data_IF_110577014371
#
_entry.id   IF_110577014371
#
_cell.length_a   1.000
_cell.length_b   1.000
_cell.length_c   1.000
_cell.angle_alpha   90.00
_cell.angle_beta   90.00
_cell.angle_gamma   90.00
#
_symmetry.space_group_name_H-M   'P 1'
#
loop_
_entity.id
_entity.type
_entity.pdbx_description
1 polymer ?
#
# COMPACT_ATOMS: atom_id res chain seq x y z
N UNK A 1 -18.29 -6.64 15.44
CA UNK A 1 -18.18 -5.25 15.06
C UNK A 1 -17.57 -4.06 16.04
N UNK A 2 -17.09 -4.06 17.40
CA UNK A 2 -16.17 -3.04 18.01
C UNK A 2 -14.82 -4.20 17.51
N UNK A 3 -14.43 -5.31 17.51
CA UNK A 3 -13.38 -6.38 17.43
C UNK A 3 -12.39 -6.16 16.22
N UNK A 4 -13.53 -5.96 15.27
CA UNK A 4 -13.15 -5.70 14.09
C UNK A 4 -12.62 -4.62 13.66
N UNK A 5 -13.53 -3.86 13.92
CA UNK A 5 -13.39 -2.18 13.67
C UNK A 5 -11.18 -2.00 14.20
N UNK A 6 -10.92 -2.35 15.24
CA UNK A 6 -10.09 -2.64 16.08
C UNK A 6 -8.91 -3.33 15.26
N UNK A 7 -9.21 -4.11 14.80
CA UNK A 7 -8.47 -5.34 13.96
C UNK A 7 -7.88 -4.70 12.67
N UNK A 8 -8.99 -3.94 11.97
CA UNK A 8 -8.82 -3.20 11.10
C UNK A 8 -7.99 -2.03 11.37
N UNK A 9 -7.94 -0.94 11.99
CA UNK A 9 -7.03 0.06 12.36
C UNK A 9 -5.50 -0.64 12.59
N UNK A 10 -5.58 -1.66 13.58
CA UNK A 10 -4.14 -2.60 13.68
C UNK A 10 -3.48 -2.45 12.26
N UNK A 11 -4.32 -3.05 11.38
CA UNK A 11 -4.08 -3.59 9.79
C UNK A 11 -3.50 -2.37 9.33
N UNK A 12 -4.23 -1.34 9.15
CA UNK A 12 -3.63 0.30 8.54
C UNK A 12 -2.58 0.82 9.85
N UNK A 13 -2.27 0.54 10.90
CA UNK A 13 -1.32 1.06 11.98
C UNK A 13 -0.05 0.14 11.17
N UNK A 14 0.05 -1.22 11.04
CA UNK A 14 1.11 -2.34 10.58
C UNK A 14 1.77 -2.00 8.95
N UNK A 15 0.61 -1.83 7.92
CA UNK A 15 0.61 -1.02 6.85
C UNK A 15 1.40 0.51 7.07
N UNK A 16 0.71 1.15 7.74
CA UNK A 16 1.30 2.63 7.85
C UNK A 16 3.01 2.89 8.33
N UNK A 17 3.32 2.51 9.13
CA UNK A 17 4.36 1.61 10.43
C UNK A 17 5.47 1.42 8.93
N UNK A 18 5.68 0.26 8.63
CA UNK A 18 6.05 -0.20 7.48
C UNK A 18 6.47 0.10 5.99
N UNK A 19 5.23 1.24 5.73
CA UNK A 19 5.87 1.96 4.30
C UNK A 19 6.60 3.42 4.96
N UNK A 20 6.71 3.60 6.48
CA UNK A 20 7.06 4.75 6.87
C UNK A 20 8.69 4.43 6.91
N UNK A 21 8.90 2.94 7.22
CA UNK A 21 10.65 2.31 7.64
C UNK A 21 11.63 2.30 6.37
N UNK A 22 11.09 3.29 5.62
CA UNK A 22 11.98 3.35 4.15
C UNK A 22 11.59 5.13 3.20
N UNK A 23 11.61 5.78 4.50
CA UNK A 23 10.91 6.82 4.26
C UNK A 23 11.43 8.12 5.17
N UNK A 24 11.56 9.35 5.10
CA UNK A 24 11.68 10.67 6.04
C UNK A 24 11.06 10.79 6.94
N UNK A 25 9.74 9.73 6.98
CA UNK A 25 9.13 10.49 8.11
C UNK A 25 8.68 8.88 8.79
N UNK A 26 10.21 7.97 8.91
CA UNK A 26 10.45 7.07 9.47
C UNK A 26 10.28 7.32 11.32
N UNK A 27 11.24 8.21 11.51
CA UNK A 27 11.50 8.64 13.23
C UNK A 27 10.26 9.40 13.34
N UNK A 28 9.69 9.59 12.84
CA UNK A 28 8.18 10.23 13.61
C UNK A 28 6.85 8.91 13.93
N UNK A 29 7.16 7.99 12.85
CA UNK A 29 6.26 6.83 12.92
C UNK A 29 6.92 6.02 14.01
N UNK A 30 8.18 5.49 14.65
CA UNK A 30 8.78 5.05 15.67
C UNK A 30 8.52 5.73 16.83
N UNK A 31 8.84 7.24 16.96
CA UNK A 31 8.63 7.39 18.04
C UNK A 31 7.27 7.98 18.53
N UNK A 32 5.82 7.84 17.34
CA UNK A 32 4.66 7.14 17.77
C UNK A 32 4.62 5.87 18.19
N UNK A 33 5.34 4.75 17.95
CA UNK A 33 4.97 3.77 18.11
C UNK A 33 5.46 3.48 19.32
N UNK A 34 7.04 3.82 19.97
CA UNK A 34 7.21 3.94 21.30
C UNK A 34 6.61 3.88 22.10
N UNK A 35 6.05 5.19 21.97
CA UNK A 35 5.13 6.00 23.27
C UNK A 35 3.85 5.16 23.15
N UNK A 36 3.40 4.82 22.39
CA UNK A 36 2.32 3.57 22.60
C UNK A 36 2.43 2.91 23.47
N UNK A 37 3.86 1.83 23.21
CA UNK A 37 4.05 0.66 23.91
C UNK A 37 4.19 1.11 25.73
N UNK A 38 5.57 2.21 25.60
CA UNK A 38 5.45 2.75 26.73
C UNK A 38 4.28 2.96 28.14
N UNK A 39 3.21 2.66 27.72
CA UNK A 39 2.01 3.04 28.67
C UNK A 39 1.37 1.47 29.51
N UNK A 40 2.36 0.55 29.09
CA UNK A 40 1.86 -0.70 29.40
C UNK A 40 3.37 -0.91 30.42
N UNK A 41 4.07 -0.92 30.40
CA UNK A 41 5.38 -1.39 30.59
C UNK A 41 6.56 -0.04 30.55
N UNK A 42 7.31 0.54 31.79
CA UNK A 42 8.58 0.85 31.46
C UNK A 42 9.65 0.67 30.74
N UNK A 43 9.67 -0.80 30.85
CA UNK A 43 11.02 -1.48 30.29
C UNK A 43 10.81 -2.20 28.85
N UNK A 44 9.60 -2.42 28.44
CA UNK A 44 9.34 -2.52 26.58
C UNK A 44 9.54 -1.40 26.04
N UNK A 45 9.75 -0.79 25.96
CA UNK A 45 9.58 0.29 25.15
C UNK A 45 11.42 0.55 24.21
N UNK A 46 12.48 -0.03 24.86
CA UNK A 46 13.68 -0.33 24.10
C UNK A 46 13.51 -1.18 23.80
N UNK A 47 13.00 -2.14 24.01
CA UNK A 47 13.23 -3.54 22.92
C UNK A 47 12.33 -3.27 21.58
N UNK A 48 11.03 -2.40 22.36
CA UNK A 48 10.11 -2.17 20.64
C UNK A 48 10.90 -1.36 19.47
N UNK A 49 11.91 -0.31 20.35
CA UNK A 49 12.68 0.47 19.87
C UNK A 49 13.48 -0.25 18.72
N UNK A 50 14.36 -1.27 19.18
CA UNK A 50 15.29 -2.12 18.71
C UNK A 50 14.87 -3.01 17.94
N UNK A 51 13.93 -3.16 17.95
CA UNK A 51 13.03 -3.96 17.26
C UNK A 51 12.52 -3.57 15.71
N UNK A 52 12.15 -2.12 16.00
CA UNK A 52 11.28 -1.25 15.42
C UNK A 52 12.55 -0.57 14.41
N UNK A 53 13.62 -0.54 14.93
CA UNK A 53 15.15 -0.15 13.82
C UNK A 53 15.84 -1.25 13.07
N UNK A 54 15.71 -2.70 13.44
CA UNK A 54 16.00 -3.43 13.09
C UNK A 54 15.23 -4.06 11.64
N UNK A 55 13.94 -3.52 12.03
CA UNK A 55 12.95 -3.86 10.96
C UNK A 55 13.06 -2.65 9.99
N UNK A 56 13.42 -1.40 10.39
CA UNK A 56 13.75 -0.56 9.10
C UNK A 56 15.30 -0.98 8.35
N UNK A 57 15.93 -0.81 9.08
CA UNK A 57 17.23 -1.35 8.55
C UNK A 57 17.03 -2.56 7.18
N UNK A 58 16.33 -3.72 7.61
CA UNK A 58 16.24 -4.45 6.78
C UNK A 58 15.49 -4.20 5.14
N UNK A 59 14.35 -3.16 6.05
CA UNK A 59 13.28 -2.72 4.63
C UNK A 59 14.46 -1.95 3.59
N UNK A 60 15.52 -1.03 4.48
CA UNK A 60 16.01 0.27 4.06
C UNK A 60 17.17 -1.19 2.53
N UNK A 61 17.96 -1.94 3.31
CA UNK A 61 18.39 -2.67 2.48
C UNK A 61 18.15 -3.40 1.30
N UNK A 62 16.99 -4.18 1.96
CA UNK A 62 16.06 -4.57 0.41
C UNK A 62 15.61 -3.62 -0.32
N UNK A 63 15.26 -2.13 0.06
CA UNK A 63 14.23 -1.52 -1.16
C UNK A 63 15.80 -1.11 -1.79
N UNK A 64 16.65 -0.97 -1.90
CA UNK A 64 17.81 -0.69 -2.52
C UNK A 64 18.05 -1.89 -4.01
N UNK A 65 17.94 -3.00 -3.15
CA UNK A 65 16.92 -4.18 -4.40
C UNK A 65 16.27 -4.46 -4.83
N UNK A 66 15.59 -3.06 -4.59
CA UNK A 66 14.15 -3.67 -5.52
C UNK A 66 13.26 -4.89 -4.93
N UNK A 67 13.57 -5.71 -3.79
CA UNK A 67 13.31 -6.76 -3.16
C UNK A 67 12.37 -6.69 -1.61
N UNK A 68 12.25 -5.34 -1.60
CA UNK A 68 11.65 -5.01 -0.18
C UNK A 68 10.45 -5.67 0.11
N UNK A 69 9.43 -5.86 -1.14
CA UNK A 69 8.13 -5.84 -1.16
C UNK A 69 7.53 -6.76 0.04
N UNK A 70 7.94 -8.25 -0.20
CA UNK A 70 8.15 -9.27 0.13
C UNK A 70 8.25 -9.17 2.14
N UNK A 71 8.79 -8.57 2.34
CA UNK A 71 9.33 -8.27 3.87
C UNK A 71 8.08 -7.05 4.75
N UNK A 72 7.99 -6.58 3.64
CA UNK A 72 7.35 -5.07 4.15
C UNK A 72 5.93 -5.85 4.07
N UNK A 73 5.04 -6.71 3.40
CA UNK A 73 4.02 -7.76 3.68
C UNK A 73 4.05 -8.27 5.04
N UNK A 74 4.98 -9.41 5.05
CA UNK A 74 5.07 -9.89 6.61
C UNK A 74 5.67 -9.09 7.89
N UNK A 75 6.52 -7.90 7.83
CA UNK A 75 6.31 -7.06 8.93
C UNK A 75 5.09 -6.66 9.23
N UNK A 76 4.55 -5.86 7.56
CA UNK A 76 2.93 -5.72 8.18
C UNK A 76 2.27 -6.60 8.89
N UNK A 77 1.91 -7.62 8.86
CA UNK A 77 1.49 -8.73 9.46
C UNK A 77 2.03 -8.57 10.66
N UNK A 78 3.18 -8.93 10.86
CA UNK A 78 3.68 -9.16 12.68
C UNK A 78 3.37 -7.77 13.38
N UNK A 79 3.56 -6.49 12.67
CA UNK A 79 3.28 -5.51 13.62
C UNK A 79 1.82 -5.05 13.07
N UNK A 80 0.94 -5.70 12.62
CA UNK A 80 -0.82 -5.64 12.75
C UNK A 80 -1.05 -6.46 13.74
N UNK A 81 -0.39 -8.04 14.65
CA UNK A 81 -0.91 -8.56 15.22
C UNK A 81 -0.47 -7.79 16.48
N UNK A 82 0.97 -7.38 16.81
CA UNK A 82 1.48 -6.63 18.03
C UNK A 82 0.43 -5.46 18.21
N UNK A 83 0.04 -4.70 17.35
CA UNK A 83 -1.10 -3.86 17.69
C UNK A 83 -2.08 -3.96 18.19
N UNK A 84 -3.30 -5.77 17.44
CA UNK A 84 -3.78 -5.70 17.77
C UNK A 84 -3.89 -6.20 19.64
N UNK A 85 -2.98 -7.05 20.03
CA UNK A 85 -2.57 -7.28 21.31
C UNK A 85 -2.73 -6.37 22.32
N UNK A 86 -2.18 -4.91 21.58
CA UNK A 86 -1.85 -3.63 22.29
C UNK A 86 -3.26 -3.43 22.58
N UNK A 87 -3.93 -3.15 21.61
CA UNK A 87 -5.74 -2.52 21.52
C UNK A 87 -6.47 -3.51 22.97
N UNK A 88 -6.22 -5.21 22.55
CA UNK A 88 -7.06 -5.75 23.25
C UNK A 88 -6.51 -5.51 25.46
N UNK A 89 -5.25 -5.62 25.24
CA UNK A 89 -4.50 -5.00 26.53
C UNK A 89 -5.11 -3.72 27.18
N UNK A 90 -4.84 -2.97 25.85
CA UNK A 90 -5.39 -0.86 26.25
C UNK A 90 -6.27 -0.35 25.10
N UNK A 91 -7.68 -0.90 25.64
CA UNK A 91 -8.39 -0.06 24.52
C UNK A 91 -8.51 1.24 24.40
N UNK A 92 -7.56 2.15 25.41
CA UNK A 92 -7.29 3.62 25.25
C UNK A 92 -6.36 4.04 24.62
N UNK A 93 -5.55 2.98 23.87
CA UNK A 93 -4.90 3.28 22.66
C UNK A 93 -5.16 3.55 21.24
N UNK A 94 -6.52 3.11 21.31
CA UNK A 94 -7.02 3.04 19.85
C UNK A 94 -7.13 4.56 19.22
N UNK A 95 -7.41 5.98 20.31
CA UNK A 95 -6.91 7.13 20.02
C UNK A 95 -6.23 7.45 18.80
N UNK A 96 -5.11 7.52 20.29
CA UNK A 96 -3.41 7.78 19.91
C UNK A 96 -2.83 6.79 18.86
N UNK A 97 -3.60 6.02 18.28
CA UNK A 97 -3.20 4.71 17.43
C UNK A 97 -3.78 5.03 16.02
N UNK A 98 -4.81 5.63 16.05
CA UNK A 98 -5.98 6.05 15.18
C UNK A 98 -5.40 7.18 14.29
N UNK A 99 -4.67 8.36 15.09
CA UNK A 99 -3.98 9.54 15.32
C UNK A 99 -2.62 9.44 14.50
N UNK A 100 -1.74 8.71 14.88
CA UNK A 100 -0.50 8.17 14.52
C UNK A 100 -1.15 7.56 13.13
N UNK A 101 -1.63 6.71 12.47
CA UNK A 101 -2.04 6.39 11.77
C UNK A 101 -2.34 7.23 10.46
N UNK A 102 -3.10 8.30 11.32
CA UNK A 102 -3.84 9.49 9.83
C UNK A 102 -2.26 10.04 9.74
N UNK A 103 -1.59 10.23 10.58
CA UNK A 103 -0.77 11.33 10.19
C UNK A 103 0.15 10.63 9.49
N UNK A 104 0.42 9.63 9.46
CA UNK A 104 1.43 8.90 8.29
C UNK A 104 0.90 8.72 6.96
N UNK A 105 -0.19 9.04 7.21
CA UNK A 105 -1.15 9.02 5.45
C UNK A 105 -1.19 10.81 4.92
N UNK A 106 -1.18 11.68 5.78
CA UNK A 106 -1.09 12.49 5.43
C UNK A 106 0.26 13.09 5.04
N UNK A 107 1.32 12.64 5.55
CA UNK A 107 2.74 12.65 5.68
C UNK A 107 3.24 11.55 4.64
N UNK A 108 2.53 11.05 3.81
CA UNK A 108 2.85 10.02 2.53
C UNK A 108 3.14 10.86 1.43
N UNK A 109 3.99 10.85 0.86
CA UNK A 109 3.94 11.56 -0.68
C UNK A 109 2.66 11.16 -1.16
N UNK A 110 2.00 11.90 -1.77
CA UNK A 110 0.93 10.99 -2.51
C UNK A 110 1.35 10.50 -3.59
N UNK A 111 1.96 9.41 -3.81
CA UNK A 111 2.43 8.54 -4.76
C UNK A 111 1.03 8.01 -5.13
N UNK A 112 -0.21 9.33 -5.62
CA UNK A 112 -1.18 8.56 -6.20
C UNK A 112 -0.70 8.66 -7.62
N UNK A 113 -0.05 6.99 -7.92
CA UNK A 113 0.08 7.21 -9.61
C UNK A 113 -1.52 7.47 -9.77
N UNK A 114 -1.98 8.36 -10.06
CA UNK A 114 -3.38 9.04 -10.77
C UNK A 114 -2.50 8.65 -12.72
N UNK A 115 -2.95 7.34 -12.74
CA UNK A 115 -2.79 7.15 -14.31
C UNK A 115 -3.92 7.46 -15.03
N UNK A 116 -3.84 8.81 -15.29
CA UNK A 116 -4.51 9.52 -16.25
C UNK A 116 -4.35 9.02 -17.60
N UNK A 117 -4.84 8.20 -17.78
CA UNK A 117 -4.68 7.47 -19.31
C UNK A 117 -5.70 8.64 -20.19
N UNK A 118 -5.72 9.01 -20.93
CA UNK A 118 -6.31 10.01 -21.89
C UNK A 118 -6.40 9.49 -23.37
N UNK A 119 -7.33 8.74 -23.60
CA UNK A 119 -7.30 8.00 -25.18
C UNK A 119 -8.27 8.72 -25.82
N UNK A 120 -7.54 9.39 -26.90
CA UNK A 120 -8.59 9.48 -27.53
C UNK A 120 -8.88 9.13 -29.24
N UNK A 121 -9.84 8.69 -29.32
CA UNK A 121 -10.19 7.95 -30.38
C UNK A 121 -10.98 8.55 -32.06
N UNK A 122 -10.51 8.29 -33.14
CA UNK A 122 -10.99 9.46 -34.43
C UNK A 122 -11.16 8.03 -35.49
N UNK A 123 -12.09 8.36 -36.28
CA UNK A 123 -12.23 7.56 -37.76
C UNK A 123 -12.31 6.13 -37.47
N UNK A 124 -12.92 5.61 -36.67
CA UNK A 124 -13.82 3.91 -36.92
C UNK A 124 -11.96 3.16 -36.22
N UNK A 125 -11.44 3.99 -35.23
CA UNK A 125 -10.12 2.95 -34.48
C UNK A 125 -10.90 2.38 -33.29
N UNK A 126 -10.44 0.94 -33.02
CA UNK A 126 -9.93 -0.03 -31.65
C UNK A 126 -9.31 0.49 -30.87
N UNK A 127 -9.27 0.94 -29.77
CA UNK A 127 -8.49 0.75 -29.18
C UNK A 127 -8.41 0.20 -27.51
N UNK A 128 -7.28 -0.14 -27.31
CA UNK A 128 -7.06 -0.89 -26.30
C UNK A 128 -5.97 -0.64 -25.09
N UNK A 129 -6.79 -0.47 -23.87
CA UNK A 129 -5.91 -0.30 -22.98
C UNK A 129 -6.02 -0.84 -21.71
N UNK A 130 -4.40 -1.02 -21.49
CA UNK A 130 -4.63 -2.01 -19.99
C UNK A 130 -3.45 -1.27 -19.03
N UNK A 131 -3.82 -1.01 -17.67
CA UNK A 131 -2.46 -1.15 -16.90
C UNK A 131 -3.12 -1.80 -15.87
N UNK A 132 -1.17 -2.81 -15.83
CA UNK A 132 -1.28 -4.09 -15.08
C UNK A 132 -1.43 -5.10 -15.92
N UNK A 133 -1.53 -5.43 -16.57
CA UNK A 133 -1.61 -6.72 -17.65
C UNK A 133 -1.23 -6.66 -19.09
N UNK A 134 -1.99 -7.81 -19.89
CA UNK A 134 -1.90 -7.95 -21.57
C UNK A 134 -3.02 -7.80 -21.55
N UNK A 135 -3.24 -7.40 -23.05
CA UNK A 135 -4.08 -7.67 -23.87
C UNK A 135 -3.48 -8.71 -25.23
N UNK A 136 -4.12 -9.16 -25.06
CA UNK A 136 -4.26 -10.19 -27.03
C UNK A 136 -5.48 -9.75 -27.19
N UNK A 137 -5.02 -9.70 -28.70
CA UNK A 137 -6.02 -8.98 -30.06
C UNK A 137 -5.65 -9.63 -31.03
N UNK A 138 -6.92 -11.03 -30.91
CA UNK A 138 -6.99 -11.27 -32.15
C UNK A 138 -7.67 -11.23 -33.61
N UNK A 139 -7.72 -10.49 -34.77
CA UNK A 139 -8.56 -10.17 -35.70
C UNK A 139 -8.81 -11.48 -36.90
N UNK A 140 -9.15 -11.96 -37.11
CA UNK A 140 -9.46 -12.84 -38.32
C UNK A 140 -9.65 -11.53 -39.43
N UNK A 141 -8.91 -12.63 -40.72
CA UNK A 141 -9.27 -12.16 -42.00
C UNK A 141 -10.44 -10.73 -42.22
N UNK A 142 -10.63 -9.48 -42.73
CA UNK A 142 -11.71 -9.15 -43.34
C UNK A 142 -12.17 -9.55 -44.76
N UNK A 143 -13.31 -10.55 -44.66
CA UNK A 143 -13.42 -10.52 -46.53
C UNK A 143 -13.04 -9.38 -47.07
N UNK A 144 -12.55 -9.74 -48.37
CA UNK A 144 -13.10 -8.53 -49.62
C UNK A 144 -14.11 -7.90 -49.44
N UNK A 145 -14.27 -6.63 -49.26
CA UNK A 145 -15.99 -5.97 -49.59
C UNK A 145 -16.02 -6.42 -51.36
N UNK A 146 -17.12 -7.59 -51.45
CA UNK A 146 -17.81 -7.46 -53.10
C UNK A 146 -18.21 -6.32 -53.43
N UNK A 147 -17.64 -4.75 -53.93
CA UNK A 147 -17.94 -3.86 -54.69
C UNK A 147 -18.28 -4.34 -55.66
N UNK A 148 -19.97 -4.68 -55.70
CA UNK A 148 -20.63 -4.61 -57.20
C UNK A 148 -20.61 -3.29 -57.48
N UNK A 149 -20.61 -2.79 -58.88
CA UNK A 149 -20.66 -1.28 -59.75
C UNK A 149 -20.39 -2.39 -60.96
N UNK A 150 -21.68 -2.88 -61.21
CA UNK A 150 -22.31 -2.85 -62.57
C UNK A 150 -22.45 -1.49 -63.23
N UNK A 151 -21.73 -1.09 -64.22
CA UNK A 151 -21.49 -0.29 -65.37
C UNK A 151 -22.82 -0.99 -66.79
N UNK A 152 -24.08 0.10 -66.23
CA UNK A 152 -24.79 -0.05 -67.32
C UNK A 152 -24.54 0.80 -68.11
N UNK A 153 -24.41 1.24 -69.80
CA UNK A 153 -24.64 2.28 -70.53
C UNK A 153 -23.96 3.37 -70.83
#
# INVERSE_FOLDING_TARGET
>A
MLAEALTALAGAGGTALVGAMATDVWSGARDGVVQLFRRDDPDRPAAIETQLDNDADTVAALAEQGRADRVREELALLWTLRLTRLLEQQPEAEGPLRELVNRLRDERPSTSTTWQQTNTARDGSTQFAVQGGNVVYHQSPRPPSADGGAIHR
#
